data_IF_386228557873
#
_entry.id   IF_386228557873
#
_cell.length_a   1.000
_cell.length_b   1.000
_cell.length_c   1.000
_cell.angle_alpha   90.00
_cell.angle_beta   90.00
_cell.angle_gamma   90.00
#
_symmetry.space_group_name_H-M   'P 1'
#
loop_
_entity.id
_entity.type
_entity.pdbx_description
1 polymer ?
#
# COMPACT_ATOMS: atom_id res chain seq x y z
N UNK A 1 -26.94 8.57 -3.65
CA UNK A 1 -26.23 7.83 -3.09
C UNK A 1 -26.78 7.66 -2.03
N UNK A 2 -26.97 5.94 -1.75
CA UNK A 2 -27.52 5.85 -0.32
C UNK A 2 -27.04 5.76 0.66
N UNK A 3 -27.25 5.50 2.24
CA UNK A 3 -26.27 5.75 3.37
C UNK A 3 -25.50 4.58 2.89
N UNK A 4 -25.53 3.08 2.31
CA UNK A 4 -24.95 1.96 2.11
C UNK A 4 -23.82 2.07 1.43
N UNK A 5 -24.11 2.71 -0.01
CA UNK A 5 -22.76 3.15 -0.94
C UNK A 5 -22.35 4.38 -0.21
N UNK A 6 -22.29 5.16 0.56
CA UNK A 6 -21.48 6.25 1.39
C UNK A 6 -20.59 5.36 2.22
N UNK A 7 -21.32 4.85 3.14
CA UNK A 7 -20.29 3.73 3.99
C UNK A 7 -19.30 3.04 3.31
N UNK A 8 -19.57 2.38 2.15
CA UNK A 8 -18.08 1.13 1.42
C UNK A 8 -17.45 2.20 1.17
N UNK A 9 -17.23 3.56 0.95
CA UNK A 9 -16.62 4.58 -0.09
C UNK A 9 -15.56 4.80 1.26
N UNK A 10 -16.46 5.21 2.52
CA UNK A 10 -15.73 5.95 3.65
C UNK A 10 -14.73 4.36 4.25
N UNK A 11 -15.48 3.01 4.30
CA UNK A 11 -14.23 2.20 4.68
C UNK A 11 -13.25 2.03 3.78
N UNK A 12 -13.24 2.15 2.43
CA UNK A 12 -12.53 1.61 1.19
C UNK A 12 -11.52 2.61 1.49
N UNK A 13 -11.83 4.17 1.66
CA UNK A 13 -10.89 5.33 1.82
C UNK A 13 -9.68 5.18 3.23
N UNK A 14 -10.99 4.86 4.51
CA UNK A 14 -10.00 4.82 5.56
C UNK A 14 -8.72 3.89 5.08
N UNK A 15 -8.89 1.97 4.61
CA UNK A 15 -7.93 1.15 4.60
C UNK A 15 -7.01 2.11 3.57
N UNK A 16 -7.21 2.99 2.29
CA UNK A 16 -5.90 3.48 1.78
C UNK A 16 -4.93 4.15 2.67
N UNK A 17 -5.70 5.41 3.38
CA UNK A 17 -5.08 6.23 4.39
C UNK A 17 -4.55 5.53 5.37
N UNK A 18 -4.71 3.99 6.18
CA UNK A 18 -3.85 3.47 7.09
C UNK A 18 -2.76 2.65 6.62
N UNK A 19 -3.44 2.23 4.77
CA UNK A 19 -1.94 1.96 4.53
C UNK A 19 -0.79 2.33 3.80
N UNK A 20 -1.20 3.43 3.71
CA UNK A 20 -0.30 4.70 3.41
C UNK A 20 0.63 5.09 4.74
N UNK A 21 -0.56 5.34 5.65
CA UNK A 21 0.60 5.46 7.16
C UNK A 21 1.63 4.56 7.43
N UNK A 22 0.85 3.26 7.27
CA UNK A 22 1.41 1.98 7.18
C UNK A 22 2.77 1.90 7.18
N UNK A 23 2.60 2.33 5.33
CA UNK A 23 4.09 2.19 4.60
C UNK A 23 4.90 2.85 4.99
N UNK A 24 4.78 4.48 5.52
CA UNK A 24 5.23 5.68 6.33
C UNK A 24 6.14 5.26 6.78
N UNK A 25 4.98 4.36 8.23
CA UNK A 25 5.60 3.90 9.54
C UNK A 25 6.86 3.40 9.37
N UNK A 26 6.40 2.05 7.95
CA UNK A 26 7.29 1.15 8.01
C UNK A 26 8.68 1.65 7.28
N UNK A 27 9.03 2.69 6.46
CA UNK A 27 9.93 3.28 5.61
C UNK A 27 10.55 4.47 5.94
N UNK A 28 9.64 5.31 7.21
CA UNK A 28 10.25 6.32 7.10
C UNK A 28 11.32 6.67 8.30
N UNK A 29 11.30 5.30 9.48
CA UNK A 29 12.13 5.25 10.99
C UNK A 29 13.08 4.47 10.59
N UNK A 30 13.58 3.76 9.37
CA UNK A 30 14.44 2.28 9.66
C UNK A 30 15.77 2.96 8.56
N UNK A 31 16.84 2.36 9.71
CA UNK A 31 18.43 2.31 9.42
C UNK A 31 18.56 0.70 8.72
N UNK A 32 18.51 0.56 7.27
CA UNK A 32 18.38 -0.52 6.53
C UNK A 32 17.41 -2.09 7.12
N UNK A 33 16.39 -2.55 6.78
CA UNK A 33 16.51 -3.53 7.21
C UNK A 33 16.85 -4.73 6.44
N UNK A 34 17.00 -5.34 7.21
CA UNK A 34 17.43 -6.78 5.80
C UNK A 34 15.77 -7.49 5.28
N UNK A 35 15.34 -7.07 4.15
CA UNK A 35 14.37 -7.22 3.47
C UNK A 35 13.86 -5.90 2.37
N UNK A 36 14.02 -4.93 2.10
CA UNK A 36 14.89 -3.58 1.35
C UNK A 36 15.63 -4.31 0.61
N UNK A 37 15.58 -4.33 -0.39
CA UNK A 37 16.92 -4.96 -1.39
C UNK A 37 17.26 -3.73 -2.50
N UNK A 38 18.43 -3.63 -1.22
CA UNK A 38 19.10 -2.20 -1.47
C UNK A 38 20.46 -2.63 -2.08
N UNK A 39 20.22 -2.72 -2.84
CA UNK A 39 21.74 -2.91 -4.22
C UNK A 39 22.43 -1.55 -4.57
N UNK A 40 23.27 -1.29 -3.73
CA UNK A 40 24.11 -0.43 -3.93
C UNK A 40 25.42 -1.30 -4.94
N UNK A 41 25.84 -1.31 -5.70
CA UNK A 41 26.68 -1.60 -6.79
C UNK A 41 27.46 0.33 -6.91
N UNK A 42 28.82 0.42 -7.15
CA UNK A 42 29.98 1.47 -7.79
C UNK A 42 29.13 2.12 -8.87
N UNK A 43 28.28 2.95 -8.96
CA UNK A 43 27.38 3.82 -9.97
C UNK A 43 25.66 3.38 -9.97
N UNK A 44 25.37 2.23 -8.91
CA UNK A 44 24.04 2.22 -9.17
C UNK A 44 23.56 1.47 -7.71
N UNK A 45 22.45 2.25 -7.54
CA UNK A 45 21.58 2.28 -6.46
C UNK A 45 20.18 1.86 -6.58
N UNK A 46 19.64 0.42 -6.27
CA UNK A 46 18.43 -0.12 -6.67
C UNK A 46 17.73 -0.72 -5.24
N UNK A 47 16.58 0.28 -5.01
CA UNK A 47 15.77 0.07 -4.00
C UNK A 47 14.44 -0.95 -4.18
N UNK A 48 14.15 -1.83 -4.38
CA UNK A 48 13.04 -2.73 -4.67
C UNK A 48 12.26 -2.97 -3.04
N UNK A 49 11.26 -1.61 -2.76
CA UNK A 49 10.62 -2.00 -1.94
C UNK A 49 9.17 -3.04 -1.97
N UNK A 50 9.54 -4.39 -1.95
CA UNK A 50 9.28 -5.54 -1.99
C UNK A 50 7.77 -5.22 -1.09
N UNK A 51 7.75 -5.29 -0.07
CA UNK A 51 6.71 -4.67 1.00
C UNK A 51 5.56 -4.09 0.43
N UNK A 52 6.19 -2.49 0.46
CA UNK A 52 5.12 -1.48 -0.30
C UNK A 52 4.57 -1.58 -1.60
N UNK A 53 5.35 -2.79 -2.17
CA UNK A 53 4.56 -2.93 -3.84
C UNK A 53 3.44 -3.94 -3.34
N UNK A 54 3.83 -5.35 -2.49
CA UNK A 54 2.92 -5.90 -2.06
C UNK A 54 1.53 -5.67 -1.57
N UNK A 55 1.72 -4.59 -0.63
CA UNK A 55 0.70 -3.64 -0.02
C UNK A 55 -0.22 -3.43 -0.83
N UNK A 56 1.04 -2.10 -1.61
CA UNK A 56 -0.08 -1.58 -2.50
C UNK A 56 -1.10 -2.50 -3.89
N UNK A 57 -0.49 -3.78 -3.68
CA UNK A 57 -1.25 -4.44 -4.85
C UNK A 57 -2.74 -5.14 -4.01
N UNK A 58 -2.25 -5.56 -2.50
CA UNK A 58 -3.01 -5.50 -2.06
C UNK A 58 -4.55 -4.68 -1.80
N UNK A 59 -4.04 -3.63 -1.59
CA UNK A 59 -4.66 -2.54 -1.46
C UNK A 59 -5.88 -2.32 -2.61
N UNK A 60 -5.07 -2.68 -3.80
CA UNK A 60 -5.68 -2.32 -5.44
C UNK A 60 -6.65 -3.02 -5.46
N UNK A 61 -5.90 -4.60 -5.24
CA UNK A 61 -6.86 -5.44 -5.34
C UNK A 61 -8.28 -5.38 -4.26
N UNK A 62 -8.23 -5.14 -3.46
CA UNK A 62 -9.56 -5.02 -2.08
C UNK A 62 -10.35 -3.69 -2.77
N UNK A 63 -9.84 -2.55 -3.12
CA UNK A 63 -10.24 -1.52 -3.81
C UNK A 63 -11.29 -1.63 -4.79
N UNK A 64 -10.71 -2.22 -6.05
CA UNK A 64 -11.06 -2.66 -7.18
C UNK A 64 -12.26 -4.16 -6.85
N UNK A 65 -12.32 -5.14 -6.06
CA UNK A 65 -12.93 -6.45 -5.80
C UNK A 65 -13.87 -5.09 -4.81
N UNK A 66 -14.34 -4.36 -3.72
CA UNK A 66 -15.59 -3.66 -3.75
C UNK A 66 -15.92 -3.09 -4.48
N UNK A 67 -15.12 -2.72 -5.65
CA UNK A 67 -15.94 -1.58 -6.47
C UNK A 67 -16.72 -2.20 -7.75
N UNK A 68 -15.97 -3.34 -8.46
CA UNK A 68 -16.72 -4.22 -9.50
C UNK A 68 -17.03 -5.58 -8.97
N UNK A 69 -16.95 -5.95 -7.69
CA UNK A 69 -17.64 -7.67 -7.37
C UNK A 69 -19.13 -7.41 -7.48
N UNK A 70 -19.66 -5.72 -7.22
CA UNK A 70 -21.09 -5.82 -6.91
C UNK A 70 -21.68 -5.46 -8.31
N UNK A 71 -21.51 -5.83 -9.29
CA UNK A 71 -22.29 -5.76 -10.78
C UNK A 71 -22.32 -7.09 -10.45
#
# INVERSE_FOLDING_TARGET
MTASGLGRVLVGFGLVIAACGALIWLFGALPRLPGDIYVQRRGFTLYIPVVGSLVLSLLLTLVLNLFFARR
#
